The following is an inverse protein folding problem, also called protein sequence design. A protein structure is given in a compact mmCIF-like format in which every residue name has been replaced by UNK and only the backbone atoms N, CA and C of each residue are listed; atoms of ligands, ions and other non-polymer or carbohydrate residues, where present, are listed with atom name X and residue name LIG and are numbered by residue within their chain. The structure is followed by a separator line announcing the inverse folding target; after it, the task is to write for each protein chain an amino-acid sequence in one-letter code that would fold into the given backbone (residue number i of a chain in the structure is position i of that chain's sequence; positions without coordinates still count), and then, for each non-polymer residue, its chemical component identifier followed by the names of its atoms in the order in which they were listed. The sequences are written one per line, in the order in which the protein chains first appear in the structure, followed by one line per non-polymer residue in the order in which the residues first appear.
data_IF_078155584466
#
_entry.id   IF_078155584466
#
_cell.length_a   1.000
_cell.length_b   1.000
_cell.length_c   1.000
_cell.angle_alpha   90.00
_cell.angle_beta   90.00
_cell.angle_gamma   90.00
#
_symmetry.space_group_name_H-M   'P 1'
#
loop_
_entity.id
_entity.type
_entity.pdbx_description
1 polymer ?
#
# COMPACT_ATOMS: atom_id res chain seq x y z
N UNK A 1 -7.57 16.55 -6.15
CA UNK A 1 -6.84 15.26 -6.61
C UNK A 1 -5.15 15.55 -6.21
N UNK A 2 -4.79 16.49 -6.92
CA UNK A 2 -3.18 16.54 -6.46
C UNK A 2 -2.63 16.76 -5.17
N UNK A 3 -3.34 17.55 -4.04
CA UNK A 3 -3.52 17.69 -2.78
C UNK A 3 -3.97 16.08 -2.04
N UNK A 4 -4.97 15.57 -2.37
CA UNK A 4 -4.95 14.18 -1.88
C UNK A 4 -3.44 13.03 -2.46
N UNK A 5 -3.19 13.12 -3.33
CA UNK A 5 -2.02 12.53 -3.84
C UNK A 5 -1.02 13.07 -3.01
N UNK A 6 -0.39 14.51 -3.16
CA UNK A 6 0.53 14.68 -1.91
C UNK A 6 0.55 14.24 -0.32
N UNK A 7 -1.03 14.17 0.24
CA UNK A 7 -1.38 13.61 1.63
C UNK A 7 -0.74 12.11 1.38
N UNK A 8 -1.42 11.42 0.33
CA UNK A 8 -0.47 9.94 0.40
C UNK A 8 0.54 9.78 0.62
N UNK A 9 1.22 10.71 -0.76
CA UNK A 9 2.85 10.69 -0.62
C UNK A 9 3.51 10.84 0.98
N UNK A 10 3.31 11.88 1.58
CA UNK A 10 2.94 12.08 3.41
C UNK A 10 3.13 10.79 3.88
N UNK A 11 1.76 10.54 3.49
CA UNK A 11 1.26 9.23 4.99
C UNK A 11 2.01 8.07 4.41
N UNK A 12 2.40 7.87 3.48
CA UNK A 12 3.29 6.32 3.29
C UNK A 12 4.50 6.89 3.31
N UNK A 13 5.42 7.48 2.86
CA UNK A 13 6.44 7.68 3.37
C UNK A 13 6.82 8.15 4.72
N UNK A 14 6.00 8.90 5.92
CA UNK A 14 6.25 8.80 6.85
C UNK A 14 5.74 6.90 7.80
N UNK A 15 4.85 6.24 6.98
CA UNK A 15 4.78 5.25 7.66
C UNK A 15 6.16 4.01 7.01
N UNK A 16 6.88 4.45 5.87
CA UNK A 16 7.62 3.50 5.68
C UNK A 16 9.04 3.55 6.61
N UNK A 17 9.28 4.84 6.81
CA UNK A 17 10.06 5.22 7.43
C UNK A 17 9.89 4.67 8.90
N UNK A 18 8.81 5.08 9.82
CA UNK A 18 8.57 4.19 11.13
C UNK A 18 9.05 2.80 11.47
N UNK A 19 8.08 1.78 10.26
CA UNK A 19 7.78 0.69 10.31
C UNK A 19 9.52 0.12 9.65
N UNK A 20 9.74 0.73 9.19
CA UNK A 20 11.49 0.71 8.42
C UNK A 20 12.53 0.44 9.92
N UNK A 21 12.52 1.47 10.39
CA UNK A 21 12.85 1.84 11.51
C UNK A 21 12.79 1.06 12.88
N UNK A 22 11.18 0.65 13.02
CA UNK A 22 10.58 -0.78 13.73
C UNK A 22 11.51 -2.04 13.56
N UNK A 23 11.48 -2.28 12.30
CA UNK A 23 12.15 -3.40 11.16
C UNK A 23 13.25 -3.52 11.98
N UNK A 24 14.66 -2.37 11.51
CA UNK A 24 15.92 -2.44 12.00
C UNK A 24 16.38 -2.79 13.08
N UNK A 25 15.19 -2.23 13.93
CA UNK A 25 15.92 -2.32 15.62
C UNK A 25 14.97 -3.77 16.25
N UNK A 26 14.79 -4.38 15.92
CA UNK A 26 13.59 -5.58 16.40
C UNK A 26 14.15 -6.64 16.49
N UNK A 27 14.08 -7.53 16.91
CA UNK A 27 14.68 -8.97 16.87
C UNK A 27 14.63 -9.70 15.75
N UNK A 28 13.41 -9.35 14.39
CA UNK A 28 12.78 -9.71 13.36
C UNK A 28 13.89 -9.95 12.60
N UNK A 29 15.52 -9.68 12.53
CA UNK A 29 16.33 -10.11 11.87
C UNK A 29 16.69 -11.79 11.88
N UNK A 30 15.92 -12.59 12.43
CA UNK A 30 16.56 -13.79 12.45
C UNK A 30 15.51 -14.32 11.97
N UNK A 31 14.46 -14.24 11.04
CA UNK A 31 13.45 -14.47 10.76
C UNK A 31 13.12 -14.99 9.51
N UNK A 32 13.22 -16.24 9.13
CA UNK A 32 13.22 -17.56 7.95
C UNK A 32 11.66 -17.93 7.24
N UNK A 33 11.90 -18.22 5.98
CA UNK A 33 10.70 -18.80 5.45
C UNK A 33 9.16 -17.84 5.02
N UNK A 34 8.46 -18.11 5.64
CA UNK A 34 7.16 -17.25 5.02
C UNK A 34 7.16 -16.06 6.20
N UNK A 35 7.42 -15.93 7.15
CA UNK A 35 7.49 -15.22 8.12
C UNK A 35 8.41 -13.45 7.58
N UNK A 36 9.20 -14.09 6.45
CA UNK A 36 9.83 -12.66 5.56
C UNK A 36 8.60 -12.28 4.71
N UNK A 37 8.28 -13.15 4.10
CA UNK A 37 6.99 -12.23 3.25
C UNK A 37 6.00 -11.89 3.94
N UNK A 38 5.54 -12.05 5.40
CA UNK A 38 4.73 -11.63 6.45
C UNK A 38 5.01 -10.24 6.78
N UNK A 39 6.37 -9.98 6.64
CA UNK A 39 7.13 -8.39 7.43
C UNK A 39 7.51 -7.69 6.36
N UNK A 40 7.31 -8.39 5.06
CA UNK A 40 8.12 -8.07 3.76
C UNK A 40 6.37 -6.83 3.45
N UNK A 41 5.36 -7.88 2.59
CA UNK A 41 4.36 -7.23 2.51
C UNK A 41 3.34 -6.46 2.52
N UNK A 42 3.76 -5.46 3.84
CA UNK A 42 3.35 -4.11 4.50
C UNK A 42 4.02 -2.82 3.45
N UNK A 43 5.45 -3.39 3.20
CA UNK A 43 6.49 -2.43 2.68
C UNK A 43 5.95 -2.45 1.17
N UNK A 44 5.73 -3.65 0.25
CA UNK A 44 5.69 -3.73 -0.78
C UNK A 44 4.38 -3.12 -1.28
N UNK A 45 3.47 -3.14 -0.21
CA UNK A 45 1.98 -2.74 -0.65
C UNK A 45 1.96 -0.95 -0.37
N UNK A 46 2.91 -0.81 0.23
CA UNK A 46 2.60 0.74 0.41
C UNK A 46 3.80 1.58 -0.39
N UNK A 47 4.76 0.54 -1.17
CA UNK A 47 5.64 1.03 -2.24
C UNK A 47 4.69 1.06 -3.09
N UNK A 48 3.88 0.43 -3.64
CA UNK A 48 3.09 0.37 -4.83
C UNK A 48 2.09 1.17 -4.42
N UNK A 49 1.57 1.58 -3.27
CA UNK A 49 0.59 2.64 -3.33
C UNK A 49 1.09 4.01 -3.24
N UNK A 50 2.13 4.27 -2.79
CA UNK A 50 3.28 5.35 -3.08
C UNK A 50 3.52 5.59 -4.80
N UNK A 51 3.73 4.67 -5.73
CA UNK A 51 3.98 4.70 -7.20
C UNK A 51 2.90 5.20 -7.93
N UNK A 52 1.74 4.48 -7.50
CA UNK A 52 0.60 5.24 -7.80
C UNK A 52 0.08 6.56 -7.70
N UNK A 53 0.28 7.34 -5.87
CA UNK A 53 0.00 8.27 -5.73
C UNK A 53 0.63 9.41 -6.38
N UNK A 54 2.55 8.96 -6.55
CA UNK A 54 3.29 9.89 -7.57
C UNK A 54 3.40 10.03 -9.11
N UNK A 55 2.75 9.41 -9.49
CA UNK A 55 2.01 9.01 -10.66
C UNK A 55 0.83 9.99 -10.95
N UNK A 56 0.02 10.49 -10.31
CA UNK A 56 -1.25 11.16 -9.96
C UNK A 56 0.01 13.30 -10.55
N UNK A 57 0.67 13.07 -10.20
CA UNK A 57 1.87 14.45 -9.68
C UNK A 57 2.68 14.64 -10.81
N UNK A 58 2.88 13.44 -11.50
CA UNK A 58 3.52 13.60 -13.09
C UNK A 58 2.96 14.59 -13.93
N UNK A 59 3.21 15.85 -14.10
CA UNK A 59 2.46 16.90 -14.83
C UNK A 59 3.45 16.18 -16.55
N UNK A 60 1.72 15.24 -17.62
CA UNK A 60 1.90 15.48 -18.26
C UNK A 60 2.04 16.43 -19.59
N UNK A 61 3.15 16.98 -20.27
CA UNK A 61 2.95 17.76 -21.53
C UNK A 61 2.20 17.62 -22.35
N UNK A 62 0.38 17.90 -22.22
CA UNK A 62 -0.09 17.87 -23.37
C UNK A 62 0.05 19.05 -24.54
N UNK A 63 0.15 18.65 -25.65
CA UNK A 63 -0.33 19.31 -26.89
C UNK A 63 -1.58 20.26 -26.93
N UNK A 64 -1.77 20.78 -25.95
CA UNK A 64 -3.19 21.44 -25.82
C UNK A 64 -3.14 22.95 -27.05
N UNK A 65 -3.86 22.50 -28.26
CA UNK A 65 -4.22 23.77 -28.91
C UNK A 65 -5.50 24.38 -28.56
N UNK A 66 -5.22 24.89 -27.21
CA UNK A 66 -6.03 26.24 -26.83
C UNK A 66 -7.32 27.18 -27.73
N UNK A 67 -7.20 27.15 -29.22
CA UNK A 67 -7.86 27.67 -29.89
C UNK A 67 -8.86 27.01 -30.57
N UNK A 68 -9.84 25.79 -30.04
CA UNK A 68 -10.98 24.95 -29.57
C UNK A 68 -11.02 24.47 -27.97
N UNK A 69 -12.35 24.94 -28.20
CA UNK A 69 -12.92 24.88 -26.49
C UNK A 69 -13.36 23.35 -25.94
N UNK A 70 -14.01 22.46 -27.02
CA UNK A 70 -14.33 21.15 -27.19
C UNK A 70 -13.47 20.63 -26.90
N UNK A 71 -12.03 20.41 -27.97
CA UNK A 71 -11.29 19.87 -27.67
C UNK A 71 -10.23 19.78 -26.34
N UNK A 72 -10.41 21.06 -25.60
CA UNK A 72 -9.41 20.97 -24.76
C UNK A 72 -10.45 20.53 -23.71
N UNK A 73 -11.35 20.42 -23.40
CA UNK A 73 -12.49 19.89 -22.15
C UNK A 73 -12.60 18.31 -22.51
N UNK A 74 -12.75 17.84 -23.88
CA UNK A 74 -12.70 16.41 -24.00
C UNK A 74 -10.76 16.28 -23.19
N UNK A 75 -9.89 16.36 -23.86
CA UNK A 75 -8.51 16.09 -23.40
C UNK A 75 -8.25 16.49 -21.94
N UNK A 76 -9.12 17.61 -21.50
CA UNK A 76 -9.13 17.68 -19.57
C UNK A 76 -9.51 16.73 -19.08
N UNK A 77 -10.97 16.28 -19.42
CA UNK A 77 -11.34 15.12 -18.74
C UNK A 77 -10.97 13.46 -18.91
N UNK A 78 -10.48 13.46 -20.09
CA UNK A 78 -9.62 12.65 -20.19
C UNK A 78 -8.43 12.12 -18.97
N UNK A 79 -7.79 12.95 -19.01
CA UNK A 79 -6.44 13.25 -17.55
C UNK A 79 -6.69 13.09 -16.23
N UNK A 80 -7.99 13.68 -16.06
CA UNK A 80 -8.77 13.79 -14.97
C UNK A 80 -8.90 11.95 -14.62
N UNK A 81 -9.65 11.81 -15.30
CA UNK A 81 -10.19 9.92 -15.16
C UNK A 81 -8.81 9.05 -14.91
N UNK A 82 -7.67 9.54 -15.58
CA UNK A 82 -6.25 8.99 -15.48
C UNK A 82 -6.18 9.13 -13.75
N UNK A 83 -5.86 10.69 -14.11
CA UNK A 83 -5.69 10.89 -12.08
C UNK A 83 -6.31 10.19 -11.64
N UNK A 84 -7.81 9.83 -11.43
CA UNK A 84 -8.68 9.35 -10.60
C UNK A 84 -8.30 7.89 -10.32
N UNK A 85 -8.08 7.32 -11.63
CA UNK A 85 -7.71 5.83 -11.56
C UNK A 85 -6.60 5.89 -10.47
N UNK A 86 -5.46 5.86 -10.66
CA UNK A 86 -3.96 6.19 -9.48
C UNK A 86 -4.31 6.65 -8.89
N UNK A 87 -5.42 7.39 -8.31
CA UNK A 87 -5.64 7.41 -6.57
C UNK A 87 -6.12 6.41 -6.09
N UNK A 88 -7.06 6.09 -7.23
CA UNK A 88 -8.23 4.89 -6.90
C UNK A 88 -7.37 3.12 -6.30
N UNK A 89 -6.49 3.08 -7.04
CA UNK A 89 -5.26 1.78 -6.77
C UNK A 89 -4.52 2.31 -5.98
N UNK A 90 -3.88 3.51 -5.79
CA UNK A 90 -3.20 3.74 -4.41
C UNK A 90 -3.87 3.93 -3.46
N UNK A 91 -5.04 4.41 -2.93
CA UNK A 91 -6.23 4.05 -2.03
C UNK A 91 -6.03 1.99 -1.88
N UNK A 92 -6.51 1.56 -2.34
CA UNK A 92 -6.53 0.41 -1.99
C UNK A 92 -5.68 -0.43 -1.55
N UNK A 93 -4.07 0.09 -2.44
CA UNK A 93 -3.30 -0.60 -1.75
C UNK A 93 -3.11 -0.03 -0.48
N UNK A 94 -3.15 1.10 -0.58
CA UNK A 94 -3.07 1.47 1.57
C UNK A 94 -3.84 0.88 2.27
N UNK A 95 -5.32 0.93 1.85
CA UNK A 95 -5.79 -0.19 2.24
C UNK A 95 -5.65 -1.86 2.78
N UNK A 96 -5.06 -2.20 1.79
CA UNK A 96 -4.77 -3.70 1.82
C UNK A 96 -3.03 -4.00 2.76
N UNK A 97 -2.29 -2.36 2.98
CA UNK A 97 -1.05 -2.75 3.20
C UNK A 97 -1.45 -2.46 4.97
N UNK A 98 -2.41 -1.77 5.56
CA UNK A 98 -2.78 -1.50 6.95
C UNK A 98 -3.47 -2.62 7.02
N UNK A 99 -4.19 -3.80 6.56
CA UNK A 99 -4.36 -5.11 6.57
C UNK A 99 -3.00 -6.12 6.81
N UNK A 100 -2.15 -5.84 5.83
CA UNK A 100 -0.93 -6.91 5.94
C UNK A 100 -0.19 -6.51 7.22
N UNK A 101 -0.10 -5.39 7.80
CA UNK A 101 0.52 -4.87 8.63
C UNK A 101 -0.33 -5.28 10.24
N UNK A 102 -1.55 -5.04 9.86
CA UNK A 102 -1.77 -5.86 11.25
C UNK A 102 -1.87 -7.35 11.28
N UNK A 103 -1.75 -8.09 10.20
CA UNK A 103 -1.38 -9.40 10.42
C UNK A 103 0.05 -9.74 10.59
N UNK A 104 1.02 -8.93 10.31
CA UNK A 104 2.55 -8.59 10.51
C UNK A 104 2.66 -8.25 12.68
N UNK A 105 2.08 -7.51 13.14
CA UNK A 105 1.69 -7.11 14.43
C UNK A 105 1.51 -8.83 14.80
N UNK A 106 -0.13 -9.30 14.57
CA UNK A 106 -0.34 -10.23 15.27
C UNK A 106 0.66 -11.55 15.11
N UNK A 107 1.42 -11.68 14.00
CA UNK A 107 2.44 -12.55 13.92
C UNK A 107 3.62 -12.57 14.85
N UNK A 108 3.88 -11.10 14.79
CA UNK A 108 5.02 -10.94 15.74
C UNK A 108 4.65 -11.18 17.34
N UNK A 109 3.64 -10.63 17.57
CA UNK A 109 2.70 -10.97 18.77
C UNK A 109 2.43 -13.03 19.71
N UNK A 110 3.10 -13.56 18.48
CA UNK A 110 2.99 -15.02 18.81
C UNK A 110 1.02 -15.30 18.82
N UNK A 111 0.08 -14.84 18.25
CA UNK A 111 -1.21 -14.72 18.08
C UNK A 111 -1.58 -15.63 16.84
N UNK A 112 -0.95 -15.96 15.84
CA UNK A 112 -1.06 -16.18 14.52
C UNK A 112 -0.73 -17.93 15.28
N UNK A 113 0.77 -17.85 15.70
CA UNK A 113 1.29 -19.52 16.05
C UNK A 113 -0.13 -20.23 16.59
N UNK A 114 0.10 -19.12 17.95
CA UNK A 114 -1.15 -19.55 19.02
C UNK A 114 -2.41 -20.62 18.52
N UNK A 115 -3.02 -19.62 17.79
CA UNK A 115 -4.36 -19.68 16.82
C UNK A 115 -3.95 -20.77 15.98
N UNK A 116 -3.26 -21.04 15.08
CA UNK A 116 -3.07 -21.89 14.08
C UNK A 116 -2.64 -23.53 14.94
N UNK A 117 -1.88 -23.31 16.06
CA UNK A 117 -2.15 -24.11 17.24
C UNK A 117 -3.22 -24.92 17.32
N UNK A 118 -3.59 -24.15 18.09
CA UNK A 118 -5.01 -24.54 18.92
C UNK A 118 -5.94 -24.89 17.59
N UNK A 119 -6.39 -24.48 16.07
CA UNK A 119 -7.01 -24.98 15.66
C UNK A 119 -6.53 -26.54 14.99
N UNK A 120 -5.26 -26.86 14.82
CA UNK A 120 -5.07 -28.03 14.87
C UNK A 120 -4.76 -29.32 15.74
N UNK A 121 -4.92 -29.09 16.66
CA UNK A 121 -5.16 -29.67 18.26
C UNK A 121 -6.83 -29.94 18.37
N UNK A 122 -7.77 -29.21 18.05
CA UNK A 122 -8.97 -29.14 17.76
C UNK A 122 -9.18 -29.62 16.53
N UNK A 123 -8.74 -30.06 15.54
CA UNK A 123 -8.75 -30.65 14.74
C UNK A 123 -8.55 -32.38 14.74
N UNK A 124 -7.55 -32.68 15.34
CA UNK A 124 -7.28 -33.92 16.15
C UNK A 124 -8.11 -34.65 16.75
N UNK A 125 -8.89 -34.04 17.61
CA UNK A 125 -9.53 -34.27 18.74
C UNK A 125 -11.08 -34.97 17.76
N UNK A 126 -11.07 -34.72 16.83
CA UNK A 126 -12.22 -34.79 16.40
C UNK A 126 -12.81 -36.56 15.07
N UNK A 127 -11.22 -36.69 15.43
CA UNK A 127 -10.69 -37.98 14.66
C UNK A 127 -10.58 -39.13 15.84
#
# INVERSE_FOLDING_TARGET
MEDTAKQFVTITGLLEGIYFHAIAFSDVKNVEGISVLIYAAPLVLWLASLIFAVMVLVRKKYGININSSRKSKETFEEILEEKYKHIRISSVFLILSFVALIIALLHYMGILSYIFEMWQNSSVQLF
#
